data_IF_956059574487
#
_entry.id   IF_956059574487
#
_cell.length_a   1.000
_cell.length_b   1.000
_cell.length_c   1.000
_cell.angle_alpha   90.00
_cell.angle_beta   90.00
_cell.angle_gamma   90.00
#
_symmetry.space_group_name_H-M   'P 1'
#
loop_
_entity.id
_entity.type
_entity.pdbx_description
1 polymer ?
#
# COMPACT_ATOMS: atom_id res chain seq x y z
N UNK A 1 -9.37 24.61 8.02
CA UNK A 1 -8.86 22.97 8.21
C UNK A 1 -7.38 23.04 8.67
N UNK A 2 -6.68 22.60 9.46
CA UNK A 2 -5.35 22.27 10.73
C UNK A 2 -4.55 22.19 8.93
N UNK A 3 -3.78 22.30 8.74
CA UNK A 3 -2.57 22.53 7.88
C UNK A 3 -1.88 20.86 7.47
N UNK A 4 -1.77 20.50 8.83
CA UNK A 4 -1.35 19.11 9.43
C UNK A 4 -2.26 18.25 8.37
N UNK A 5 -3.57 18.44 8.56
CA UNK A 5 -4.92 17.59 7.38
C UNK A 5 -5.05 17.69 6.20
N UNK A 6 -4.49 18.73 5.70
CA UNK A 6 -4.61 18.93 4.38
C UNK A 6 -2.81 18.25 3.48
N UNK A 7 -2.10 18.15 4.51
CA UNK A 7 -0.57 17.57 4.11
C UNK A 7 -0.93 16.35 4.00
N UNK A 8 -1.85 16.19 5.10
CA UNK A 8 -2.00 14.27 5.18
C UNK A 8 -3.31 13.86 3.28
N UNK A 9 -3.84 14.51 3.65
CA UNK A 9 -4.67 14.04 2.25
C UNK A 9 -4.08 14.28 1.20
N UNK A 10 -3.34 15.45 0.82
CA UNK A 10 -2.33 15.39 -0.32
C UNK A 10 -1.46 14.29 -0.22
N UNK A 11 -0.86 14.02 0.76
CA UNK A 11 0.05 12.61 0.79
C UNK A 11 -0.78 11.06 0.46
N UNK A 12 -2.03 11.45 1.18
CA UNK A 12 -3.15 10.19 0.78
C UNK A 12 -3.48 10.02 -0.69
N UNK A 13 -3.81 11.01 -1.06
CA UNK A 13 -4.35 11.14 -2.61
C UNK A 13 -3.29 10.91 -3.74
N UNK A 14 -1.96 11.51 -3.32
CA UNK A 14 -0.96 11.10 -4.31
C UNK A 14 -0.43 9.70 -4.03
N UNK A 15 -0.80 9.38 -2.49
CA UNK A 15 0.11 7.67 -2.64
C UNK A 15 -1.07 6.84 -3.02
N UNK A 16 -2.28 6.70 -2.87
CA UNK A 16 -3.01 6.52 -3.86
C UNK A 16 -3.30 5.94 -5.57
N UNK A 17 -2.73 6.87 -5.35
CA UNK A 17 -2.81 6.77 -7.33
C UNK A 17 -1.04 6.12 -7.74
N UNK A 18 -0.10 6.76 -7.12
CA UNK A 18 0.83 5.79 -7.24
C UNK A 18 1.33 4.84 -6.36
N UNK A 19 0.43 4.37 -5.32
CA UNK A 19 0.28 2.46 -4.77
C UNK A 19 -0.72 1.80 -6.08
N UNK A 20 -2.00 2.63 -6.57
CA UNK A 20 -2.56 1.80 -7.70
C UNK A 20 -1.80 1.35 -8.78
N UNK A 21 -0.56 2.46 -9.58
CA UNK A 21 -0.02 1.73 -10.29
C UNK A 21 1.41 1.03 -9.97
N UNK A 22 2.15 1.01 -8.70
CA UNK A 22 2.82 0.23 -7.93
C UNK A 22 2.51 -1.29 -7.95
N UNK A 23 1.44 -1.26 -7.42
CA UNK A 23 0.27 -2.45 -7.29
C UNK A 23 0.06 -3.05 -8.35
N UNK A 24 -0.73 -2.53 -9.56
CA UNK A 24 -0.14 -3.24 -11.06
C UNK A 24 0.83 -3.68 -11.47
N UNK A 25 2.37 -3.04 -11.46
CA UNK A 25 2.89 -3.00 -11.65
C UNK A 25 3.44 -4.74 -11.33
N UNK A 26 3.75 -4.72 -9.85
CA UNK A 26 3.98 -5.90 -8.83
C UNK A 26 3.01 -6.98 -9.01
N UNK A 27 1.76 -6.76 -9.80
CA UNK A 27 1.02 -7.94 -10.20
C UNK A 27 1.42 -8.38 -11.53
N UNK A 28 1.98 -7.82 -12.54
CA UNK A 28 2.99 -8.36 -13.94
C UNK A 28 3.81 -8.81 -13.47
N UNK A 29 4.47 -8.81 -12.45
CA UNK A 29 5.85 -9.49 -12.04
C UNK A 29 5.48 -11.00 -10.96
N UNK A 30 5.02 -10.66 -10.15
CA UNK A 30 4.71 -11.97 -9.30
C UNK A 30 2.93 -11.68 -8.98
N UNK A 31 2.11 -13.10 -9.33
CA UNK A 31 0.94 -13.30 -9.03
C UNK A 31 0.33 -13.54 -7.47
N UNK A 32 -0.60 -13.14 -7.05
CA UNK A 32 -1.15 -12.65 -5.76
C UNK A 32 -2.08 -13.88 -6.16
N UNK A 33 -1.89 -15.47 -5.45
CA UNK A 33 -2.62 -16.04 -5.02
C UNK A 33 -3.66 -16.48 -4.07
N UNK A 34 -3.73 -14.89 -2.87
CA UNK A 34 -4.90 -15.09 -2.04
C UNK A 34 -5.94 -14.12 -2.26
N UNK A 35 -5.95 -14.34 -3.84
CA UNK A 35 -7.73 -13.92 -4.68
C UNK A 35 -7.56 -12.60 -4.14
N UNK A 36 -8.62 -12.03 -4.36
CA UNK A 36 -9.73 -10.70 -4.20
C UNK A 36 -9.69 -10.13 -2.59
N UNK A 37 -9.00 -11.01 -1.82
CA UNK A 37 -8.90 -10.22 0.13
C UNK A 37 -7.56 -9.83 -0.05
N UNK A 38 -6.66 -10.66 -0.60
CA UNK A 38 -5.25 -10.50 -0.77
C UNK A 38 -4.53 -9.13 -1.75
N UNK A 39 -5.61 -9.21 -2.34
CA UNK A 39 -5.15 -8.17 -3.52
C UNK A 39 -5.53 -6.87 -3.25
N UNK A 40 -6.73 -6.87 -2.44
CA UNK A 40 -7.02 -5.62 -1.72
C UNK A 40 -6.05 -5.02 -1.10
N UNK A 41 -5.21 -6.01 0.27
CA UNK A 41 -4.31 -5.73 1.46
C UNK A 41 -3.57 -5.20 0.45
N UNK A 42 -3.20 -5.89 -0.46
CA UNK A 42 -1.40 -5.58 -1.61
C UNK A 42 -1.83 -3.84 -2.28
N UNK A 43 -2.74 -3.62 -2.22
CA UNK A 43 -3.42 -2.30 -2.68
C UNK A 43 -2.85 -0.94 -1.59
N UNK A 44 -3.52 -1.21 -0.92
CA UNK A 44 -3.81 -0.49 0.36
C UNK A 44 -2.15 -0.66 1.05
N UNK A 45 -1.50 -1.80 0.96
CA UNK A 45 -0.13 -1.43 1.29
C UNK A 45 0.80 -0.64 0.22
N UNK A 46 0.66 -0.99 -0.61
CA UNK A 46 0.80 0.05 -1.31
C UNK A 46 0.75 1.08 -1.65
N UNK A 47 -0.62 1.34 -1.19
CA UNK A 47 -1.14 3.33 -1.33
C UNK A 47 -0.20 3.98 0.12
N UNK A 48 -0.16 3.18 1.23
CA UNK A 48 0.14 3.55 1.96
C UNK A 48 1.18 3.91 2.10
N UNK A 49 2.38 2.91 1.61
CA UNK A 49 3.79 3.14 1.30
C UNK A 49 4.14 4.71 0.60
N UNK A 50 3.72 4.43 -0.61
CA UNK A 50 3.58 5.45 -1.57
C UNK A 50 3.07 6.80 -1.06
N UNK A 51 2.28 6.62 -0.28
CA UNK A 51 1.79 8.31 0.26
C UNK A 51 3.00 8.60 1.16
N UNK A 52 4.06 8.02 1.79
CA UNK A 52 4.62 8.67 2.75
C UNK A 52 5.70 9.65 1.88
N UNK A 53 6.40 9.66 0.42
CA UNK A 53 7.26 10.52 0.39
C UNK A 53 6.55 11.65 0.11
N UNK A 54 4.99 11.92 -1.00
CA UNK A 54 4.35 13.17 -1.13
C UNK A 54 4.08 13.77 -0.08
N UNK A 55 3.94 13.09 1.16
CA UNK A 55 3.60 13.84 2.72
C UNK A 55 4.60 14.26 3.04
N UNK A 56 5.79 13.88 3.11
CA UNK A 56 6.67 14.59 3.49
C UNK A 56 7.20 15.63 3.01
N UNK A 57 7.45 15.74 1.12
CA UNK A 57 7.54 17.14 0.53
C UNK A 57 6.55 17.97 0.63
N UNK A 58 5.14 17.60 0.78
CA UNK A 58 4.14 18.79 1.26
C UNK A 58 4.24 19.48 2.49
N UNK A 59 4.61 18.37 3.28
CA UNK A 59 4.65 18.74 4.76
C UNK A 59 6.21 19.59 4.93
N UNK A 60 6.88 19.48 4.45
CA UNK A 60 8.27 20.19 4.16
C UNK A 60 7.72 21.80 3.68
N UNK A 61 6.78 21.39 2.77
CA UNK A 61 6.95 22.96 1.97
C UNK A 61 6.04 23.89 2.90
N UNK A 62 5.15 23.37 3.56
CA UNK A 62 4.42 24.05 5.13
C UNK A 62 4.65 24.05 6.48
N UNK A 63 6.16 23.66 6.05
CA UNK A 63 6.61 24.17 7.66
C UNK A 63 6.07 23.47 8.42
N UNK A 64 5.20 22.35 8.34
CA UNK A 64 6.00 21.21 9.59
C UNK A 64 6.77 20.70 10.44
N UNK A 65 6.67 20.67 11.42
CA UNK A 65 7.78 20.50 12.72
C UNK A 65 8.15 18.55 12.46
N UNK A 66 9.12 18.29 12.10
CA UNK A 66 10.31 17.04 12.14
C UNK A 66 9.17 15.87 13.03
N UNK A 67 9.00 16.62 14.36
CA UNK A 67 8.64 15.18 14.89
C UNK A 67 7.15 15.36 14.32
N UNK A 68 5.85 15.79 13.64
CA UNK A 68 4.76 15.61 13.45
C UNK A 68 5.11 14.77 11.94
N UNK A 69 6.40 15.01 11.52
CA UNK A 69 6.72 14.17 9.87
C UNK A 69 6.78 13.07 9.82
N UNK A 70 8.19 13.15 10.79
CA UNK A 70 8.92 11.68 11.36
C UNK A 70 7.69 10.77 11.72
N UNK A 71 6.65 11.17 13.17
CA UNK A 71 5.60 10.54 13.93
C UNK A 71 4.82 9.94 12.75
N UNK A 72 4.44 10.83 11.90
CA UNK A 72 3.62 10.32 10.47
C UNK A 72 4.03 9.18 9.85
N UNK A 73 5.12 9.76 9.37
CA UNK A 73 5.73 8.80 8.25
C UNK A 73 6.03 7.51 8.61
N UNK A 74 5.97 7.29 10.22
CA UNK A 74 6.18 6.42 10.92
C UNK A 74 4.55 5.23 10.79
N UNK A 75 3.95 6.43 11.19
CA UNK A 75 2.78 6.14 11.28
C UNK A 75 1.69 5.35 9.54
N UNK A 76 2.65 5.96 8.14
CA UNK A 76 2.41 5.30 7.10
C UNK A 76 3.18 3.81 7.53
N UNK A 77 4.14 3.94 8.12
CA UNK A 77 4.95 2.49 7.67
C UNK A 77 4.12 1.40 8.57
N UNK A 78 3.76 1.55 9.61
CA UNK A 78 3.28 0.64 10.48
C UNK A 78 1.85 0.21 10.00
N UNK A 79 1.08 1.50 9.24
CA UNK A 79 -0.03 1.17 8.92
C UNK A 79 0.31 0.02 7.22
N UNK A 80 1.36 0.00 6.35
CA UNK A 80 1.70 -0.35 5.48
C UNK A 80 2.11 -1.91 5.89
N UNK A 81 2.69 -1.98 7.38
CA UNK A 81 3.12 -3.23 7.39
C UNK A 81 1.73 -4.00 8.01
N UNK A 82 1.03 -3.53 9.16
CA UNK A 82 -0.42 -4.26 9.24
C UNK A 82 -1.03 -4.64 7.92
N UNK A 83 -0.94 -3.89 7.02
CA UNK A 83 -1.27 -4.48 5.45
C UNK A 83 -0.73 -5.25 5.03
N UNK A 84 0.26 -5.44 5.05
CA UNK A 84 1.25 -6.77 4.62
C UNK A 84 1.03 -8.01 4.88
N UNK A 85 1.08 -7.29 6.60
CA UNK A 85 0.24 -8.79 7.79
C UNK A 85 -0.75 -8.98 6.97
N UNK A 86 -1.79 -9.08 6.86
CA UNK A 86 -3.02 -9.15 6.54
C UNK A 86 -3.39 -9.80 5.37
N UNK A 87 -2.55 -9.04 4.10
CA UNK A 87 -2.09 -9.35 3.07
C UNK A 87 -1.43 -11.26 2.62
N UNK A 88 -0.15 -11.43 3.87
CA UNK A 88 0.48 -12.16 3.87
C UNK A 88 -0.35 -13.82 4.84
N UNK A 89 -1.27 -13.23 6.07
CA UNK A 89 -2.49 -14.33 6.37
C UNK A 89 -3.53 -14.95 5.42
N UNK A 90 -3.49 -13.69 4.26
CA UNK A 90 -4.84 -14.44 3.89
C UNK A 90 -3.85 -15.24 2.40
N UNK A 91 -2.93 -15.12 2.23
CA UNK A 91 -1.89 -15.56 0.84
C UNK A 91 -1.36 -16.75 1.43
N UNK A 92 -1.23 -17.25 2.90
CA UNK A 92 -0.70 -18.35 3.30
C UNK A 92 -1.91 -19.59 3.27
N UNK A 93 -3.24 -19.30 3.43
CA UNK A 93 -4.01 -19.66 3.41
C UNK A 93 -4.81 -20.12 2.01
N UNK A 94 -4.22 -19.72 0.91
CA UNK A 94 -4.60 -19.93 -0.43
C UNK A 94 -3.88 -21.31 -0.54
N UNK A 95 -4.74 -22.31 -1.31
CA UNK A 95 -4.30 -23.28 -1.71
C UNK A 95 -3.53 -22.79 -2.82
N UNK A 96 -2.22 -23.59 -2.16
CA UNK A 96 -1.14 -24.38 -3.80
C UNK A 96 -1.74 -24.95 -4.41
N UNK A 97 -2.54 -24.46 -5.54
CA UNK A 97 -3.07 -25.68 -6.90
C UNK A 97 -3.75 -24.72 -7.73
N UNK A 98 -4.01 -23.63 -7.15
CA UNK A 98 -5.29 -23.12 -8.53
C UNK A 98 -4.73 -22.66 -10.02
N UNK A 99 -3.67 -23.17 -10.46
CA UNK A 99 -2.91 -23.26 -11.20
C UNK A 99 -3.02 -24.61 -12.36
N UNK A 100 -3.06 -25.92 -11.76
CA UNK A 100 -2.91 -26.87 -12.12
C UNK A 100 -4.13 -27.12 -13.10
N UNK A 101 -5.66 -26.70 -12.59
CA UNK A 101 -6.58 -27.27 -13.23
C UNK A 101 -6.61 -26.74 -15.07
N UNK A 102 -5.67 -25.66 -15.47
CA UNK A 102 -5.67 -25.18 -16.75
C UNK A 102 -4.58 -25.96 -17.32
N UNK A 103 -3.86 -26.78 -16.78
CA UNK A 103 -2.87 -27.98 -17.81
C UNK A 103 -3.24 -29.16 -18.53
N UNK A 104 -4.22 -29.25 -17.57
CA UNK A 104 -4.93 -30.84 -18.29
C UNK A 104 -6.35 -31.10 -18.79
N UNK A 105 -6.60 -29.37 -19.77
CA UNK A 105 -7.80 -29.63 -20.37
C UNK A 105 -7.50 -29.05 -21.93
N UNK A 106 -6.50 -29.27 -22.02
CA UNK A 106 -6.14 -29.19 -23.80
C UNK A 106 -6.12 -30.78 -24.32
#
# INVERSE_FOLDING_TARGET
MSDWLIVVLIGAACGVLLGIKVARDSRTKETVRGGTGADVFHYLASASMSSTLPFIIAGIVVGLRFVVLFGTAVGFLALTMTWLLLYASIEQNAPAGADEHRVLGE
#
